data_IF_705516447267
#
_entry.id   IF_705516447267
#
_cell.length_a   1.000
_cell.length_b   1.000
_cell.length_c   1.000
_cell.angle_alpha   90.00
_cell.angle_beta   90.00
_cell.angle_gamma   90.00
#
_symmetry.space_group_name_H-M   'P 1'
#
loop_
_entity.id
_entity.type
_entity.pdbx_description
1 polymer ?
#
# COMPACT_ATOMS: atom_id res chain seq x y z
N UNK A 1 16.88 -42.78 -6.28
CA UNK A 1 17.31 -41.91 -7.60
C UNK A 1 18.15 -40.83 -6.86
N UNK A 2 19.50 -41.04 -7.21
CA UNK A 2 20.42 -40.07 -6.91
C UNK A 2 20.34 -39.16 -8.14
N UNK A 3 19.49 -37.95 -7.26
CA UNK A 3 19.56 -36.52 -8.64
C UNK A 3 21.40 -36.34 -8.93
N UNK A 4 21.64 -36.35 -10.10
CA UNK A 4 22.78 -35.23 -10.50
C UNK A 4 22.56 -34.35 -9.79
N UNK A 5 23.35 -33.81 -8.94
CA UNK A 5 23.67 -32.32 -8.51
C UNK A 5 24.05 -31.65 -9.83
N UNK A 6 22.79 -30.93 -10.05
CA UNK A 6 23.42 -29.95 -11.50
C UNK A 6 24.25 -28.81 -10.87
N UNK A 7 24.60 -28.22 -10.97
CA UNK A 7 26.01 -27.20 -10.90
C UNK A 7 24.81 -26.18 -10.83
N UNK A 8 24.26 -25.41 -10.34
CA UNK A 8 23.06 -24.17 -10.63
C UNK A 8 24.43 -22.63 -10.56
N UNK A 9 24.05 -22.17 -11.15
CA UNK A 9 24.80 -20.27 -10.66
C UNK A 9 24.40 -19.68 -9.76
N UNK A 10 24.90 -19.00 -9.54
CA UNK A 10 25.08 -17.78 -8.18
C UNK A 10 23.86 -17.83 -7.82
N UNK A 11 22.80 -17.82 -8.91
CA UNK A 11 21.02 -17.19 -8.13
C UNK A 11 20.35 -18.52 -8.00
N UNK A 12 20.97 -19.77 -8.09
CA UNK A 12 20.33 -21.23 -7.58
C UNK A 12 19.22 -21.34 -8.58
N UNK A 13 18.01 -21.00 -8.53
CA UNK A 13 16.47 -21.02 -9.60
C UNK A 13 16.30 -20.21 -9.57
N UNK A 14 16.46 -18.64 -9.29
CA UNK A 14 16.54 -17.52 -9.09
C UNK A 14 16.65 -16.74 -10.24
N UNK A 15 15.80 -16.02 -11.21
CA UNK A 15 16.01 -15.25 -12.18
C UNK A 15 17.48 -14.02 -11.59
N UNK A 16 18.79 -14.24 -12.74
CA UNK A 16 19.93 -13.04 -12.35
C UNK A 16 19.19 -12.04 -12.85
N UNK A 17 18.50 -12.03 -13.34
CA UNK A 17 18.11 -10.70 -14.25
C UNK A 17 17.40 -9.57 -13.19
N UNK A 18 16.03 -10.64 -13.21
CA UNK A 18 14.81 -9.82 -11.88
C UNK A 18 15.57 -9.71 -10.90
N UNK A 19 17.14 -10.24 -10.30
CA UNK A 19 17.26 -9.68 -8.98
C UNK A 19 18.15 -8.80 -9.55
N UNK A 20 18.76 -8.29 -10.53
CA UNK A 20 19.56 -7.27 -10.51
C UNK A 20 18.78 -5.63 -10.87
N UNK A 21 17.85 -6.31 -11.67
CA UNK A 21 16.89 -4.57 -12.34
C UNK A 21 15.99 -4.62 -11.38
N UNK A 22 15.00 -5.56 -10.95
CA UNK A 22 13.70 -5.22 -10.09
C UNK A 22 14.28 -5.24 -8.19
N UNK A 23 15.48 -5.69 -7.94
CA UNK A 23 15.89 -6.22 -7.04
C UNK A 23 14.83 -6.97 -6.20
N UNK A 24 14.17 -8.03 -6.95
CA UNK A 24 13.44 -9.17 -6.59
C UNK A 24 14.19 -10.41 -6.76
N UNK A 25 13.58 -11.44 -6.09
CA UNK A 25 13.63 -12.79 -6.29
C UNK A 25 12.58 -13.50 -6.78
N UNK A 26 12.20 -13.10 -7.86
CA UNK A 26 11.42 -14.18 -8.88
C UNK A 26 12.02 -15.34 -9.53
N UNK A 27 11.04 -16.89 -9.08
CA UNK A 27 11.68 -18.50 -9.49
C UNK A 27 12.00 -18.25 -11.06
N UNK A 28 12.66 -18.75 -11.50
CA UNK A 28 13.08 -19.07 -12.96
C UNK A 28 12.37 -19.87 -13.56
N UNK A 29 12.15 -20.54 -14.65
CA UNK A 29 11.76 -21.62 -15.13
C UNK A 29 12.61 -22.58 -16.00
N UNK A 30 12.50 -23.78 -15.94
CA UNK A 30 13.49 -24.41 -16.40
C UNK A 30 13.27 -24.77 -18.18
N UNK A 31 12.29 -24.15 -19.24
CA UNK A 31 12.53 -24.10 -20.34
C UNK A 31 12.97 -22.63 -20.72
N UNK A 32 13.31 -22.35 -20.01
CA UNK A 32 14.29 -21.18 -20.08
C UNK A 32 15.59 -20.80 -19.40
N UNK A 33 15.93 -22.05 -19.09
CA UNK A 33 17.50 -22.28 -18.62
C UNK A 33 18.23 -22.04 -19.44
N UNK A 34 19.48 -21.22 -19.28
CA UNK A 34 21.06 -21.16 -19.91
C UNK A 34 22.25 -21.61 -18.77
N UNK A 35 23.27 -22.34 -20.07
CA UNK A 35 24.39 -22.45 -19.28
C UNK A 35 25.07 -21.09 -19.29
N UNK A 36 26.02 -20.66 -18.46
CA UNK A 36 27.46 -19.95 -18.44
C UNK A 36 28.29 -20.23 -17.63
N UNK A 37 29.89 -20.33 -17.74
CA UNK A 37 30.84 -21.17 -17.13
C UNK A 37 30.53 -21.86 -16.11
N UNK A 38 30.05 -23.07 -16.80
CA UNK A 38 29.29 -24.88 -16.57
C UNK A 38 28.39 -24.25 -15.24
N UNK A 39 27.98 -23.33 -14.99
CA UNK A 39 26.75 -23.05 -14.20
C UNK A 39 25.47 -23.17 -14.94
N UNK A 40 24.29 -23.37 -14.08
CA UNK A 40 23.33 -23.21 -14.98
C UNK A 40 21.90 -22.20 -14.16
N UNK A 41 22.05 -21.33 -14.93
CA UNK A 41 21.05 -20.10 -14.61
C UNK A 41 19.85 -20.44 -15.18
N UNK A 42 18.51 -20.20 -14.57
CA UNK A 42 17.36 -19.81 -15.02
C UNK A 42 16.18 -18.62 -14.69
N UNK A 43 15.53 -18.59 -15.94
CA UNK A 43 15.30 -17.18 -15.86
C UNK A 43 13.42 -16.77 -16.03
N UNK A 44 13.13 -16.19 -15.17
CA UNK A 44 11.67 -16.07 -15.37
C UNK A 44 10.61 -16.00 -16.88
N UNK A 45 11.21 -15.02 -17.90
CA UNK A 45 11.25 -14.92 -19.01
C UNK A 45 12.19 -15.22 -20.21
N UNK A 46 11.84 -16.00 -21.67
CA UNK A 46 12.74 -16.04 -22.61
C UNK A 46 13.41 -14.78 -22.78
N UNK A 47 12.91 -13.40 -22.88
CA UNK A 47 13.40 -12.39 -22.82
C UNK A 47 14.48 -11.92 -21.83
N UNK A 48 14.27 -11.97 -20.53
CA UNK A 48 15.41 -12.38 -19.70
C UNK A 48 16.38 -13.43 -19.67
N UNK A 49 16.49 -14.46 -20.37
CA UNK A 49 17.33 -15.37 -20.49
C UNK A 49 18.10 -14.72 -21.68
N UNK A 50 17.23 -14.20 -22.96
CA UNK A 50 18.08 -13.40 -24.00
C UNK A 50 19.28 -12.02 -23.57
N UNK A 51 18.87 -11.31 -22.71
CA UNK A 51 19.55 -10.45 -22.03
C UNK A 51 20.87 -10.40 -21.24
N UNK A 52 20.45 -11.94 -20.19
CA UNK A 52 21.70 -12.28 -19.49
C UNK A 52 22.79 -12.80 -20.77
N UNK A 53 22.48 -13.43 -21.81
CA UNK A 53 23.29 -14.02 -22.75
C UNK A 53 23.89 -12.78 -23.92
N UNK A 54 23.37 -11.43 -23.41
CA UNK A 54 24.09 -10.43 -24.51
C UNK A 54 25.12 -10.26 -23.59
N UNK A 55 24.69 -9.98 -21.88
CA UNK A 55 25.74 -9.55 -21.08
C UNK A 55 25.87 -9.96 -19.84
N UNK A 56 26.54 -11.39 -19.69
CA UNK A 56 26.47 -12.40 -18.52
C UNK A 56 26.93 -12.25 -17.64
N UNK A 57 28.22 -11.15 -17.82
CA UNK A 57 29.20 -10.95 -16.48
C UNK A 57 28.31 -9.86 -15.59
N UNK A 58 27.20 -8.69 -16.19
CA UNK A 58 26.52 -7.72 -15.38
C UNK A 58 25.71 -8.17 -14.15
N UNK A 59 24.90 -9.86 -14.46
CA UNK A 59 24.14 -10.63 -13.62
C UNK A 59 25.04 -11.59 -12.52
N UNK A 60 25.81 -11.67 -12.99
CA UNK A 60 26.79 -13.04 -12.24
C UNK A 60 27.72 -12.30 -11.23
N UNK A 61 28.10 -13.28 -9.82
CA UNK A 61 28.72 -12.82 -8.85
C UNK A 61 30.46 -12.38 -9.28
N UNK A 62 30.88 -11.68 -9.65
CA UNK A 62 32.49 -11.96 -9.55
C UNK A 62 33.24 -11.67 -8.35
N UNK A 63 33.21 -10.05 -7.47
CA UNK A 63 33.94 -10.17 -6.42
C UNK A 63 33.10 -10.40 -5.24
N UNK A 64 31.73 -9.80 -5.36
CA UNK A 64 30.79 -9.65 -3.97
C UNK A 64 29.63 -10.70 -4.13
N UNK A 65 29.25 -11.09 -3.26
CA UNK A 65 28.39 -12.26 -3.19
C UNK A 65 26.70 -11.37 -3.44
N UNK A 66 26.44 -12.01 -4.35
CA UNK A 66 24.49 -11.23 -4.72
C UNK A 66 24.22 -10.83 -3.48
N UNK A 67 24.27 -9.90 -3.34
CA UNK A 67 22.80 -9.24 -2.60
C UNK A 67 21.59 -9.55 -2.67
N UNK A 68 20.89 -10.46 -1.11
CA UNK A 68 19.62 -10.39 -1.78
C UNK A 68 18.34 -9.65 -1.24
N UNK A 69 17.57 -8.94 -1.99
CA UNK A 69 16.47 -7.96 -1.52
C UNK A 69 16.02 -7.96 -0.19
N UNK A 70 15.53 -6.88 -0.12
CA UNK A 70 15.06 -6.68 1.53
C UNK A 70 13.69 -7.42 1.48
N UNK A 71 13.88 -7.67 3.10
CA UNK A 71 12.32 -8.67 3.14
C UNK A 71 11.08 -7.73 3.27
N UNK A 72 9.96 -8.57 2.39
CA UNK A 72 8.97 -7.86 2.80
C UNK A 72 7.91 -8.20 3.01
N UNK A 73 7.51 -8.05 4.31
CA UNK A 73 6.24 -9.02 4.92
C UNK A 73 5.13 -8.60 5.63
N UNK A 74 3.35 -9.09 4.76
CA UNK A 74 2.30 -8.53 5.09
C UNK A 74 1.83 -9.68 6.35
N UNK A 75 1.04 -8.77 7.41
CA UNK A 75 0.78 -9.16 8.31
C UNK A 75 -0.87 -9.05 8.38
N UNK A 76 -1.30 -10.29 8.12
CA UNK A 76 -3.01 -10.13 7.74
C UNK A 76 -3.71 -11.13 8.75
N UNK A 77 -4.92 -11.07 8.94
CA UNK A 77 -5.54 -11.70 10.59
C UNK A 77 -7.22 -10.62 10.44
N UNK A 78 -7.73 -11.08 11.56
CA UNK A 78 -8.90 -10.85 12.45
C UNK A 78 -8.53 -9.07 12.65
N UNK A 79 -9.75 -8.04 12.52
CA UNK A 79 -9.38 -7.05 13.56
C UNK A 79 -9.34 -7.58 14.69
N UNK A 80 -8.35 -6.93 15.26
CA UNK A 80 -8.22 -6.70 16.97
C UNK A 80 -7.05 -7.72 17.70
N UNK A 81 -6.75 -8.72 16.49
CA UNK A 81 -5.48 -9.27 16.77
C UNK A 81 -4.15 -8.92 16.80
N UNK A 82 -4.07 -7.63 17.23
CA UNK A 82 -2.45 -7.04 17.62
C UNK A 82 -1.51 -7.32 15.97
N UNK A 83 -2.16 -7.33 15.19
CA UNK A 83 -1.26 -7.11 13.57
C UNK A 83 -0.31 -6.46 14.29
N UNK A 84 -0.99 -4.84 13.93
CA UNK A 84 0.01 -3.73 14.15
C UNK A 84 0.97 -4.17 15.01
N UNK A 85 0.69 -4.20 16.55
CA UNK A 85 1.80 -4.50 17.58
C UNK A 85 3.20 -5.46 17.36
N UNK A 86 2.41 -6.86 16.45
CA UNK A 86 3.24 -7.95 16.25
C UNK A 86 4.34 -7.51 15.22
N UNK A 87 3.68 -6.43 13.97
CA UNK A 87 4.61 -6.09 13.00
C UNK A 87 5.49 -5.00 13.42
N UNK A 88 5.46 -4.18 14.23
CA UNK A 88 6.38 -3.40 14.93
C UNK A 88 7.37 -4.01 15.48
N UNK A 89 6.69 -5.27 16.50
CA UNK A 89 8.11 -5.88 16.97
C UNK A 89 8.90 -7.11 16.33
N UNK A 90 8.50 -7.12 15.39
CA UNK A 90 9.54 -8.16 14.20
C UNK A 90 9.87 -6.79 13.43
N UNK A 91 9.46 -5.63 13.03
CA UNK A 91 10.08 -4.55 12.45
C UNK A 91 11.68 -4.13 13.33
N UNK A 92 11.62 -3.85 14.54
CA UNK A 92 12.71 -4.10 15.46
C UNK A 92 13.60 -5.17 15.47
N UNK A 93 13.30 -5.75 15.99
CA UNK A 93 13.60 -7.40 15.72
C UNK A 93 14.71 -7.81 14.68
N UNK A 94 13.88 -7.37 13.33
CA UNK A 94 14.59 -7.92 12.08
C UNK A 94 15.44 -6.38 11.32
N UNK A 95 15.47 -5.01 12.25
CA UNK A 95 16.20 -3.96 11.30
C UNK A 95 15.33 -3.54 10.15
N UNK A 96 13.66 -3.81 9.88
CA UNK A 96 13.06 -3.58 8.94
C UNK A 96 12.66 -2.36 8.66
N UNK A 97 11.93 -1.56 7.93
CA UNK A 97 11.08 -0.45 8.15
C UNK A 97 9.63 -1.20 8.06
N UNK A 98 8.98 -0.80 8.86
CA UNK A 98 7.41 -0.84 9.78
C UNK A 98 6.84 0.22 8.67
N UNK A 99 6.03 -0.17 8.03
CA UNK A 99 5.02 0.79 7.30
C UNK A 99 3.37 0.12 7.63
N UNK A 100 2.51 1.32 8.85
CA UNK A 100 1.51 1.14 9.22
C UNK A 100 0.56 1.33 7.74
N UNK A 101 0.08 0.23 7.27
CA UNK A 101 -0.70 -0.08 5.84
C UNK A 101 -1.88 1.11 6.07
N UNK A 102 -2.81 0.86 6.80
CA UNK A 102 -3.94 1.74 6.99
C UNK A 102 -3.87 3.30 6.83
N UNK A 103 -3.05 3.90 7.77
CA UNK A 103 -2.32 5.00 7.52
C UNK A 103 -2.01 5.28 6.32
N UNK A 104 -0.94 4.95 6.12
CA UNK A 104 -0.32 4.73 4.70
C UNK A 104 -1.01 4.86 3.38
N UNK A 105 -2.00 3.81 3.56
CA UNK A 105 -3.20 3.81 1.91
C UNK A 105 -4.05 5.32 2.35
N UNK A 106 -4.46 5.34 3.90
CA UNK A 106 -5.54 6.61 3.80
C UNK A 106 -4.62 8.11 3.07
N UNK A 107 -3.36 8.46 3.65
CA UNK A 107 -2.89 8.89 2.75
C UNK A 107 -2.67 8.82 1.28
N UNK A 108 -2.42 8.35 0.71
CA UNK A 108 -2.31 7.91 -0.43
C UNK A 108 -3.89 8.50 -1.66
N UNK A 109 -4.97 8.07 -0.64
CA UNK A 109 -6.50 7.81 -1.05
C UNK A 109 -7.18 9.26 -0.63
N UNK A 110 -6.82 10.09 0.34
CA UNK A 110 -7.36 11.30 0.91
C UNK A 110 -7.28 12.45 -0.16
N UNK A 111 -6.36 12.64 -1.14
CA UNK A 111 -6.26 13.61 -2.34
C UNK A 111 -7.98 13.08 -3.59
N UNK A 112 -7.32 11.88 -3.77
CA UNK A 112 -8.72 11.36 -4.99
C UNK A 112 -10.38 11.45 -3.91
N UNK A 113 -10.54 11.13 -2.58
CA UNK A 113 -11.54 10.90 -2.10
C UNK A 113 -12.22 12.32 -1.12
N UNK A 114 -11.12 12.99 -0.57
CA UNK A 114 -11.27 14.46 -0.56
C UNK A 114 -12.02 13.93 1.67
N UNK A 115 -11.88 12.93 1.85
CA UNK A 115 -12.64 11.87 3.35
C UNK A 115 -11.56 10.37 3.49
N UNK A 116 -11.67 10.47 4.59
CA UNK A 116 -11.34 9.21 5.53
C UNK A 116 -12.16 8.49 4.89
N UNK A 117 -11.96 7.11 4.36
CA UNK A 117 -12.11 5.58 4.31
C UNK A 117 -12.24 4.68 4.63
N UNK A 118 -13.23 4.32 5.49
CA UNK A 118 -13.68 2.75 5.61
C UNK A 118 -14.24 2.63 7.17
N UNK A 119 -14.60 1.51 7.87
CA UNK A 119 -15.56 1.40 8.95
C UNK A 119 -15.53 2.54 9.92
N UNK A 120 -14.01 2.84 10.30
CA UNK A 120 -14.36 3.48 11.37
C UNK A 120 -15.08 4.99 11.32
N UNK A 121 -14.77 5.62 9.63
CA UNK A 121 -14.82 6.48 8.91
C UNK A 121 -15.88 7.08 8.61
N UNK A 122 -16.61 5.68 8.24
CA UNK A 122 -18.43 5.87 7.62
C UNK A 122 -19.23 5.89 8.95
N UNK A 123 -18.74 5.91 9.81
CA UNK A 123 -19.81 6.45 10.71
C UNK A 123 -20.04 7.69 11.12
N UNK A 124 -21.68 7.79 10.59
CA UNK A 124 -22.28 9.03 10.17
C UNK A 124 -21.75 9.97 11.22
N UNK A 125 -21.06 11.52 11.08
CA UNK A 125 -21.07 12.53 11.38
C UNK A 125 -22.05 12.69 13.00
N UNK A 126 -21.92 11.98 14.06
CA UNK A 126 -22.43 12.84 15.48
C UNK A 126 -22.72 14.17 15.26
N UNK A 127 -23.55 14.27 14.86
CA UNK A 127 -24.34 15.53 14.57
C UNK A 127 -23.64 16.78 15.41
N UNK A 128 -22.83 17.52 14.95
CA UNK A 128 -21.92 18.56 15.39
C UNK A 128 -22.63 19.34 16.03
N UNK A 129 -22.72 19.08 17.55
CA UNK A 129 -23.56 20.04 18.46
C UNK A 129 -23.81 21.28 17.96
N UNK A 130 -22.88 21.86 17.60
CA UNK A 130 -22.69 23.67 17.46
C UNK A 130 -23.36 23.65 15.96
N UNK A 131 -23.90 22.84 14.62
CA UNK A 131 -24.92 22.74 13.52
C UNK A 131 -26.15 22.42 14.01
N UNK A 132 -26.69 22.01 14.81
CA UNK A 132 -27.94 21.86 15.97
C UNK A 132 -28.19 22.93 16.52
N UNK A 133 -27.21 23.76 16.69
CA UNK A 133 -27.19 25.01 17.65
C UNK A 133 -27.24 26.61 16.46
N UNK A 134 -26.55 26.40 15.45
CA UNK A 134 -26.70 27.43 14.33
C UNK A 134 -27.85 27.30 13.22
N UNK A 135 -28.70 25.55 13.29
CA UNK A 135 -29.94 25.65 12.68
C UNK A 135 -30.85 26.32 13.79
N UNK A 136 -30.82 25.93 15.05
CA UNK A 136 -32.12 26.05 16.28
C UNK A 136 -31.90 28.15 16.31
N UNK A 137 -30.86 28.62 15.34
CA UNK A 137 -30.93 29.95 15.75
C UNK A 137 -31.17 30.68 14.66
N UNK A 138 -31.08 30.02 13.44
CA UNK A 138 -31.56 30.33 12.34
C UNK A 138 -33.31 30.27 12.24
N UNK A 139 -33.62 29.23 12.37
CA UNK A 139 -35.44 29.05 12.77
C UNK A 139 -35.75 29.93 14.00
N UNK A 140 -35.15 30.40 14.96
CA UNK A 140 -35.65 31.29 15.91
C UNK A 140 -35.52 32.31 15.24
N UNK A 141 -34.74 33.26 14.32
CA UNK A 141 -34.61 35.06 14.17
C UNK A 141 -35.74 34.67 12.45
N UNK A 142 -35.40 33.46 11.86
CA UNK A 142 -37.02 33.68 10.76
C UNK A 142 -38.38 33.42 11.51
N UNK A 143 -38.60 33.40 13.14
CA UNK A 143 -39.80 33.04 13.26
C UNK A 143 -39.93 35.12 14.05
N UNK A 144 -38.81 35.65 14.30
CA UNK A 144 -38.96 36.65 14.60
C UNK A 144 -38.92 37.77 13.73
N UNK A 145 -38.93 37.24 12.48
CA UNK A 145 -38.75 37.87 11.13
C UNK A 145 -40.35 38.12 11.17
N UNK A 146 -40.89 36.78 11.15
CA UNK A 146 -42.09 36.69 10.58
C UNK A 146 -43.57 37.57 11.53
N UNK A 147 -43.10 37.42 12.43
CA UNK A 147 -43.44 37.95 13.25
C UNK A 147 -43.97 39.59 13.62
N UNK A 148 -42.85 39.82 13.03
CA UNK A 148 -43.04 41.60 12.64
C UNK A 148 -43.20 42.13 11.48
N UNK A 149 -43.11 41.43 10.51
CA UNK A 149 -44.10 41.56 9.22
C UNK A 149 -45.53 41.58 9.52
N UNK A 150 -45.89 40.87 10.64
CA UNK A 150 -47.62 40.80 10.66
C UNK A 150 -48.02 42.04 11.44
N UNK A 151 -47.03 42.34 12.02
CA UNK A 151 -47.58 43.83 13.13
C UNK A 151 -47.52 45.21 12.19
N UNK A 152 -47.27 45.01 10.91
CA UNK A 152 -46.69 46.39 10.25
C UNK A 152 -47.86 46.25 9.18
N UNK A 153 -48.91 45.11 8.83
CA UNK A 153 -50.09 45.56 7.96
C UNK A 153 -51.23 45.64 8.80
N UNK A 154 -51.24 45.25 9.93
CA UNK A 154 -52.16 45.78 10.85
C UNK A 154 -52.24 47.42 11.11
N UNK A 155 -52.05 47.93 10.60
CA UNK A 155 -51.52 50.00 11.09
C UNK A 155 -51.60 50.20 9.62
N UNK A 156 -52.52 50.23 9.04
CA UNK A 156 -52.28 50.76 7.39
C UNK A 156 -54.06 50.67 7.07
N UNK A 157 -55.02 50.24 7.97
CA UNK A 157 -56.65 50.03 7.89
C UNK A 157 -56.91 51.09 9.27
N UNK A 158 -56.79 52.26 9.83
CA UNK A 158 -57.32 53.23 10.79
C UNK A 158 -56.77 54.88 10.02
N UNK A 159 -56.93 55.22 9.20
CA UNK A 159 -56.86 56.59 8.90
C UNK A 159 -57.79 57.34 7.58
#
# INVERSE_FOLDING_TARGET
>A
IKEKKRHMGDTKHFCPVSLKENFVLYPGLYDHAAKYQEKIYYFSTPEYRDKFLKNPEEYVAHNEPIQAPPLRVCLIGAHGAGKTICARQVADKLGIFHIQFEEYLQELILPKTKEKVGPHFDEEPEEDDNKILMLSQELEDFSQAMTKTEKTEKNKQVI
#
